data_IF_707533448626
#
_entry.id   IF_707533448626
#
_cell.length_a   1.000
_cell.length_b   1.000
_cell.length_c   1.000
_cell.angle_alpha   90.00
_cell.angle_beta   90.00
_cell.angle_gamma   90.00
#
_symmetry.space_group_name_H-M   'P 1'
#
loop_
_entity.id
_entity.type
_entity.pdbx_description
1 polymer ?
#
# COMPACT_ATOMS: atom_id res chain seq x y z
N UNK A 1 17.10 18.21 -16.46
CA UNK A 1 15.54 18.06 -15.90
C UNK A 1 15.39 17.27 -14.53
N UNK A 2 15.00 18.18 -13.95
CA UNK A 2 15.03 17.91 -12.15
C UNK A 2 13.60 16.90 -12.28
N UNK A 3 13.71 15.60 -12.11
CA UNK A 3 13.04 14.77 -12.50
C UNK A 3 12.40 14.74 -10.60
N UNK A 4 11.37 15.64 -10.60
CA UNK A 4 10.66 15.39 -8.86
C UNK A 4 9.99 13.47 -9.10
N UNK A 5 10.86 13.14 -7.59
CA UNK A 5 9.98 11.84 -7.79
C UNK A 5 8.79 11.55 -7.73
N UNK A 6 7.64 11.75 -8.71
CA UNK A 6 6.44 11.82 -8.23
C UNK A 6 6.02 11.59 -7.07
N UNK A 7 5.03 12.42 -6.31
CA UNK A 7 4.60 11.09 -5.08
C UNK A 7 3.58 10.46 -5.51
N UNK A 8 4.06 9.37 -5.05
CA UNK A 8 3.50 8.29 -5.02
C UNK A 8 2.39 8.14 -3.59
N UNK A 9 0.81 7.83 -3.92
CA UNK A 9 0.08 7.88 -2.36
C UNK A 9 -0.51 6.61 -2.85
N UNK A 10 -0.48 5.56 -2.35
CA UNK A 10 -0.58 3.81 -1.71
C UNK A 10 -2.34 3.96 -0.42
N UNK A 11 -2.87 3.71 -1.29
CA UNK A 11 -4.04 3.78 -0.68
C UNK A 11 -4.90 1.72 -0.12
N UNK A 12 -5.72 2.03 0.27
CA UNK A 12 -6.38 0.89 0.46
C UNK A 12 -7.82 0.92 0.70
N UNK A 13 -9.11 0.73 0.33
CA UNK A 13 -10.11 0.55 0.19
C UNK A 13 -10.67 0.34 1.62
N UNK A 14 -11.26 0.67 2.15
CA UNK A 14 -12.26 0.49 3.70
C UNK A 14 -13.11 1.30 4.00
N UNK A 15 -14.35 0.39 4.56
CA UNK A 15 -15.52 1.56 5.29
C UNK A 15 -16.32 2.82 4.51
N UNK A 16 -16.38 2.16 2.96
CA UNK A 16 -16.46 2.84 1.56
C UNK A 16 -15.60 4.54 1.41
N UNK A 17 -14.40 3.99 1.72
CA UNK A 17 -13.36 5.45 1.77
C UNK A 17 -12.15 4.69 1.26
N UNK A 18 -11.29 5.68 0.52
CA UNK A 18 -9.66 5.65 0.31
C UNK A 18 -9.09 6.09 1.35
N UNK A 19 -8.60 5.09 1.98
CA UNK A 19 -7.26 5.37 3.35
C UNK A 19 -6.09 5.45 2.79
N UNK A 20 -5.50 6.21 2.93
CA UNK A 20 -4.17 6.59 3.32
C UNK A 20 -2.90 4.93 3.83
N UNK A 21 -1.97 4.79 3.61
CA UNK A 21 -1.22 4.27 4.19
C UNK A 21 -0.51 5.61 5.42
N UNK A 22 0.48 4.80 6.36
CA UNK A 22 1.30 5.61 6.94
C UNK A 22 2.51 5.92 6.24
N UNK A 23 3.51 7.05 5.98
CA UNK A 23 4.23 7.16 5.22
C UNK A 23 5.74 6.47 4.64
N UNK A 24 6.07 5.89 6.24
CA UNK A 24 7.25 4.49 6.52
C UNK A 24 6.72 3.44 5.03
N UNK A 25 5.27 3.53 4.78
CA UNK A 25 4.85 1.96 4.35
C UNK A 25 5.03 2.23 2.64
N UNK A 26 4.46 3.31 2.27
CA UNK A 26 4.37 3.64 0.65
C UNK A 26 5.73 3.74 -0.29
N UNK A 27 7.22 3.91 0.83
CA UNK A 27 8.48 3.36 0.43
C UNK A 27 8.31 1.70 0.29
N UNK A 28 8.17 0.95 1.14
CA UNK A 28 8.17 -0.70 0.80
C UNK A 28 6.70 -1.05 -0.42
N UNK A 29 5.98 -0.26 -0.03
CA UNK A 29 4.60 -0.92 -1.01
C UNK A 29 5.42 -1.03 -2.58
N UNK A 30 5.67 0.69 -2.97
CA UNK A 30 6.44 1.04 -3.64
C UNK A 30 7.51 0.10 -4.71
N UNK A 31 8.43 -0.13 -3.69
CA UNK A 31 9.74 -1.35 -3.84
C UNK A 31 9.41 -2.45 -4.38
N UNK A 32 8.23 -2.94 -3.56
CA UNK A 32 8.00 -4.31 -4.15
C UNK A 32 6.66 -4.34 -5.22
N UNK A 33 6.46 -3.41 -5.81
CA UNK A 33 5.74 -2.97 -7.06
C UNK A 33 6.50 -2.74 -8.43
N UNK A 34 8.02 -2.00 -7.63
CA UNK A 34 8.63 -1.78 -8.49
C UNK A 34 9.77 -3.13 -8.89
N UNK A 35 9.97 -3.65 -7.96
CA UNK A 35 10.62 -4.79 -8.35
C UNK A 35 10.02 -6.52 -8.63
N UNK A 36 8.39 -6.01 -8.63
CA UNK A 36 7.72 -7.51 -9.12
C UNK A 36 7.95 -8.11 -8.13
N UNK A 37 7.85 -7.42 -6.68
CA UNK A 37 7.62 -8.44 -5.39
C UNK A 37 6.13 -9.43 -5.46
N UNK A 38 6.06 -10.53 -4.85
CA UNK A 38 4.53 -10.68 -4.55
C UNK A 38 4.04 -10.60 -3.72
N UNK A 39 4.07 -9.94 -2.49
CA UNK A 39 3.73 -9.58 -1.64
C UNK A 39 4.87 -8.51 -0.60
N UNK A 40 4.36 -7.92 0.08
CA UNK A 40 5.04 -7.49 1.21
C UNK A 40 4.49 -6.93 2.21
N UNK A 41 4.92 -7.69 3.71
CA UNK A 41 4.44 -7.37 5.06
C UNK A 41 4.57 -5.81 5.35
N UNK A 42 4.31 -5.53 5.63
CA UNK A 42 4.01 -3.89 6.28
C UNK A 42 3.35 -3.84 7.96
N UNK A 43 3.79 -2.73 9.07
CA UNK A 43 3.29 -2.61 9.68
C UNK A 43 2.51 -1.03 9.85
N UNK A 44 0.85 -1.21 9.89
CA UNK A 44 0.15 0.12 9.78
C UNK A 44 -0.49 0.89 10.75
N UNK A 45 -1.13 1.67 11.10
CA UNK A 45 -1.96 1.99 12.57
C UNK A 45 -3.16 1.81 12.29
N UNK A 46 -3.49 2.03 10.87
CA UNK A 46 -4.89 1.25 10.51
C UNK A 46 -5.45 0.07 10.75
N UNK A 47 -4.38 -0.73 11.22
CA UNK A 47 -4.78 -2.10 11.59
C UNK A 47 -3.97 -2.50 12.90
N UNK A 48 -4.44 -1.43 14.27
CA UNK A 48 -3.64 -1.54 15.32
C UNK A 48 -3.64 -3.16 16.22
N UNK A 49 -4.70 -3.83 15.68
CA UNK A 49 -4.34 -5.37 16.80
C UNK A 49 -3.35 -6.46 15.80
N UNK A 50 -2.70 -6.01 14.71
CA UNK A 50 -1.61 -6.50 13.83
C UNK A 50 -0.40 -6.56 14.07
N UNK A 51 0.87 -7.67 13.76
CA UNK A 51 1.45 -7.38 13.71
C UNK A 51 2.21 -6.78 12.17
N UNK A 52 1.77 -7.37 11.43
CA UNK A 52 1.41 -6.93 10.58
C UNK A 52 0.10 -7.26 8.90
N UNK A 53 0.43 -6.36 8.39
CA UNK A 53 -0.62 -7.01 7.19
C UNK A 53 0.29 -7.46 6.33
N UNK A 54 -0.32 -8.09 5.18
CA UNK A 54 0.21 -8.57 3.70
C UNK A 54 -0.26 -7.26 2.97
N UNK A 55 0.05 -6.97 2.07
CA UNK A 55 -0.33 -5.98 0.76
C UNK A 55 0.31 -7.19 -1.01
N UNK A 56 -0.17 -7.32 -1.93
CA UNK A 56 0.07 -7.69 -3.03
C UNK A 56 -0.17 -6.28 -4.11
N UNK A 57 0.81 -5.45 -4.34
CA UNK A 57 1.15 -4.49 -5.01
C UNK A 57 0.51 -4.59 -6.24
N UNK A 58 1.31 -5.68 -6.75
CA UNK A 58 1.07 -6.67 -8.52
C UNK A 58 -0.32 -6.70 -8.48
N UNK A 59 -1.32 -7.26 -7.50
CA UNK A 59 -2.42 -7.70 -7.43
C UNK A 59 -3.66 -6.86 -7.00
N UNK A 60 -2.89 -5.36 -6.79
CA UNK A 60 -3.89 -4.64 -6.06
C UNK A 60 -4.94 -4.63 -4.91
N UNK A 61 -4.11 -5.38 -4.00
CA UNK A 61 -4.93 -5.89 -2.90
C UNK A 61 -4.10 -5.66 -1.64
N UNK A 62 -4.51 -6.04 -0.34
CA UNK A 62 -4.09 -6.52 0.92
C UNK A 62 -4.82 -7.69 1.49
N UNK A 63 -4.59 -8.36 2.00
CA UNK A 63 -5.02 -9.54 2.87
C UNK A 63 -5.15 -8.87 4.48
N UNK A 64 -6.28 -9.17 5.11
CA UNK A 64 -7.14 -8.78 6.63
C UNK A 64 -7.49 -9.42 6.63
N UNK A 65 -7.19 -10.64 7.95
CA UNK A 65 -8.47 -11.48 8.30
C UNK A 65 -9.05 -12.21 7.39
N UNK A 66 -8.26 -12.80 6.45
CA UNK A 66 -9.14 -13.36 5.18
C UNK A 66 -9.65 -12.98 4.39
N UNK A 67 -9.92 -11.83 4.42
CA UNK A 67 -10.59 -10.47 3.53
C UNK A 67 -9.43 -9.68 2.88
N UNK A 68 -9.95 -9.75 1.28
CA UNK A 68 -9.60 -8.77 0.71
C UNK A 68 -9.95 -7.72 0.34
N UNK A 69 -8.70 -6.22 0.63
CA UNK A 69 -9.22 -5.26 0.58
C UNK A 69 -8.51 -4.61 -0.63
N UNK A 70 -9.41 -3.76 -1.65
CA UNK A 70 -8.63 -3.43 -2.75
C UNK A 70 -7.69 -2.43 -2.89
N UNK A 71 -6.61 -2.03 -3.14
CA UNK A 71 -5.60 -1.30 -3.06
C UNK A 71 -5.48 -0.45 -4.09
N UNK A 72 -5.53 0.98 -4.05
CA UNK A 72 -4.78 2.13 -5.40
C UNK A 72 -3.65 2.46 -4.90
N UNK A 73 -2.89 3.08 -6.07
CA UNK A 73 -1.76 3.92 -6.49
C UNK A 73 -2.08 5.00 -7.16
N UNK A 74 -1.88 6.28 -6.34
CA UNK A 74 -2.30 7.53 -6.80
C UNK A 74 -0.67 8.25 -7.34
N UNK A 75 -0.99 9.24 -8.47
CA UNK A 75 0.21 9.53 -8.83
C UNK A 75 0.30 10.80 -8.65
N UNK A 76 0.79 11.60 -7.84
CA UNK A 76 0.72 13.50 -8.00
C UNK A 76 1.62 13.92 -8.73
N UNK A 77 1.01 15.04 -9.92
CA UNK A 77 1.99 15.42 -10.93
C UNK A 77 1.63 16.79 -11.26
#
# INVERSE_FOLDING_TARGET
MTDYPQEVTWLFFRDNQWVPFQNDNHYKIEQAFTFGGIYVDIKDSNFPQLKSIRVFPTRFYLSYLGMKYRLSCVIQG
#
